data_IF_892308592375
#
_entry.id   IF_892308592375
#
_cell.length_a   1.000
_cell.length_b   1.000
_cell.length_c   1.000
_cell.angle_alpha   90.00
_cell.angle_beta   90.00
_cell.angle_gamma   90.00
#
_symmetry.space_group_name_H-M   'P 1'
#
loop_
_entity.id
_entity.type
_entity.pdbx_description
1 polymer ?
#
# COMPACT_ATOMS: atom_id res chain seq x y z
N UNK A 1 -14.30 7.19 65.63
CA UNK A 1 -14.60 6.76 63.90
C UNK A 1 -14.66 8.32 63.11
N UNK A 2 -13.90 8.06 62.51
CA UNK A 2 -13.36 8.84 61.48
C UNK A 2 -11.73 8.80 60.50
N UNK A 3 -11.70 7.25 60.03
CA UNK A 3 -10.40 6.83 59.31
C UNK A 3 -10.73 7.81 57.60
N UNK A 4 -9.96 8.53 57.52
CA UNK A 4 -10.22 9.43 56.33
C UNK A 4 -9.07 8.60 55.23
N UNK A 5 -9.42 7.85 54.54
CA UNK A 5 -9.24 6.98 53.50
C UNK A 5 -8.62 8.04 52.31
N UNK A 6 -7.10 7.84 52.40
CA UNK A 6 -6.52 8.36 51.31
C UNK A 6 -6.25 7.86 49.98
N UNK A 7 -7.32 8.01 49.45
CA UNK A 7 -7.22 7.60 47.50
C UNK A 7 -6.17 7.94 47.26
N UNK A 8 -4.82 7.53 47.43
CA UNK A 8 -3.93 7.34 46.65
C UNK A 8 -3.93 6.97 45.06
N UNK A 9 -4.60 8.11 44.29
CA UNK A 9 -4.71 7.29 42.51
C UNK A 9 -3.47 7.27 42.12
N UNK A 10 -3.19 5.94 41.88
CA UNK A 10 -1.74 5.58 41.36
C UNK A 10 -1.94 5.38 39.94
N UNK A 11 -1.38 6.89 39.50
CA UNK A 11 -1.80 6.81 38.01
C UNK A 11 -0.56 5.99 37.43
N UNK A 12 -0.81 5.14 36.35
CA UNK A 12 0.22 3.86 36.14
C UNK A 12 0.50 4.67 34.28
N UNK A 13 1.14 5.44 34.15
CA UNK A 13 1.86 6.27 33.38
C UNK A 13 2.53 4.82 32.39
N UNK A 14 0.99 4.37 31.20
CA UNK A 14 1.42 3.30 30.58
C UNK A 14 2.18 3.93 29.53
N UNK A 15 3.69 4.36 29.37
CA UNK A 15 4.84 4.69 28.45
C UNK A 15 4.72 3.31 27.35
N UNK A 16 3.91 3.20 26.38
CA UNK A 16 3.82 1.97 25.35
C UNK A 16 5.38 2.42 24.48
N UNK A 17 6.17 1.27 24.46
CA UNK A 17 7.44 1.43 23.63
C UNK A 17 6.55 0.91 22.56
N UNK A 18 6.17 1.93 21.61
CA UNK A 18 5.86 1.31 20.02
C UNK A 18 6.79 0.93 19.20
N UNK A 19 7.03 -0.25 19.39
CA UNK A 19 7.97 -0.78 18.34
C UNK A 19 7.19 -0.62 16.85
N UNK A 20 8.41 -0.56 15.54
CA UNK A 20 8.01 0.00 14.08
C UNK A 20 7.45 -2.05 14.16
N UNK A 21 6.15 -1.67 13.35
CA UNK A 21 5.74 -3.14 12.74
C UNK A 21 6.49 -3.38 11.33
N UNK A 22 7.05 -4.75 11.60
CA UNK A 22 7.96 -5.13 10.41
C UNK A 22 6.87 -5.35 9.27
N UNK A 23 8.02 -5.94 8.28
CA UNK A 23 7.01 -5.94 6.99
C UNK A 23 6.22 -7.07 6.91
N UNK A 24 6.83 -8.49 7.20
CA UNK A 24 6.16 -9.41 7.51
C UNK A 24 4.42 -9.35 7.85
N UNK A 25 4.41 -8.22 9.66
CA UNK A 25 3.31 -8.28 10.27
C UNK A 25 2.36 -7.37 9.39
N UNK A 26 3.11 -6.47 8.56
CA UNK A 26 2.41 -5.23 7.48
C UNK A 26 1.69 -6.43 6.88
N UNK A 27 2.06 -7.01 6.04
CA UNK A 27 1.48 -7.91 5.05
C UNK A 27 0.63 -8.87 5.66
N UNK A 28 1.24 -9.64 6.59
CA UNK A 28 0.13 -10.64 7.15
C UNK A 28 -1.55 -9.80 8.06
N UNK A 29 -0.98 -8.59 8.22
CA UNK A 29 -2.50 -8.08 9.18
C UNK A 29 -3.45 -8.02 7.27
N UNK A 30 -2.44 -7.07 6.28
CA UNK A 30 -3.48 -6.65 4.85
C UNK A 30 -4.06 -7.84 4.45
N UNK A 31 -3.64 -8.99 4.58
CA UNK A 31 -3.97 -10.89 4.19
C UNK A 31 -5.14 -10.79 4.91
N UNK A 32 -4.97 -11.18 6.82
CA UNK A 32 -6.07 -11.55 7.17
C UNK A 32 -7.18 -10.18 6.81
N UNK A 33 -7.21 -8.65 6.85
CA UNK A 33 -8.33 -8.48 6.58
C UNK A 33 -8.99 -8.55 5.01
N UNK A 34 -8.31 -8.84 3.92
CA UNK A 34 -8.33 -8.92 3.03
C UNK A 34 -9.18 -10.59 2.74
N UNK A 35 -9.18 -11.39 3.70
CA UNK A 35 -9.39 -12.50 4.10
C UNK A 35 -10.96 -12.23 4.48
N UNK A 36 -11.07 -11.49 5.64
CA UNK A 36 -12.48 -11.12 5.94
C UNK A 36 -13.37 -10.39 5.10
N UNK A 37 -12.47 -9.54 3.88
CA UNK A 37 -13.29 -8.71 3.68
C UNK A 37 -13.96 -9.03 1.89
N UNK A 38 -13.38 -10.20 1.90
CA UNK A 38 -13.17 -10.85 0.71
C UNK A 38 -12.53 -9.47 -0.37
N UNK A 39 -11.13 -9.16 -0.19
CA UNK A 39 -10.37 -8.78 -1.11
C UNK A 39 -9.31 -8.98 -1.53
N UNK A 40 -8.57 -8.48 -2.89
CA UNK A 40 -7.17 -8.49 -2.64
C UNK A 40 -6.39 -7.82 -1.83
N UNK A 41 -4.95 -8.19 -1.95
CA UNK A 41 -4.19 -6.94 -1.28
C UNK A 41 -3.61 -6.19 -1.93
N UNK A 42 -3.26 -5.09 -2.10
CA UNK A 42 -2.65 -3.83 -3.52
C UNK A 42 -1.26 -3.41 -2.33
N UNK A 43 -0.24 -4.50 -2.08
CA UNK A 43 0.76 -3.77 -1.55
C UNK A 43 1.96 -2.90 -2.87
N UNK A 44 2.31 -1.84 -1.85
CA UNK A 44 2.90 -0.86 -2.40
C UNK A 44 4.08 -0.57 -1.96
N UNK A 45 5.47 -0.69 -2.15
CA UNK A 45 7.15 -0.11 -2.50
C UNK A 45 6.80 1.15 -1.88
N UNK A 46 7.57 1.60 -1.48
CA UNK A 46 7.37 3.57 -1.46
C UNK A 46 8.66 3.90 -0.70
N UNK A 47 8.65 4.78 -1.02
CA UNK A 47 9.97 5.96 0.11
C UNK A 47 9.48 7.56 -0.14
N UNK A 48 9.80 8.14 0.90
CA UNK A 48 9.14 9.25 1.19
C UNK A 48 9.48 10.59 0.17
N UNK A 49 10.98 10.26 -0.63
CA UNK A 49 10.70 11.42 -1.49
C UNK A 49 10.48 11.15 -2.65
N UNK A 50 9.79 9.89 -2.44
CA UNK A 50 9.36 9.40 -4.23
C UNK A 50 7.87 9.85 -4.31
N UNK A 51 8.12 10.79 -5.61
CA UNK A 51 6.82 11.43 -5.64
C UNK A 51 5.73 11.43 -6.33
N UNK A 52 6.32 10.13 -7.49
CA UNK A 52 5.23 9.21 -8.03
C UNK A 52 4.63 8.65 -6.74
N UNK A 53 5.28 8.03 -5.96
CA UNK A 53 4.64 7.02 -5.31
C UNK A 53 3.45 7.91 -4.38
N UNK A 54 3.52 9.19 -4.31
CA UNK A 54 2.52 10.32 -3.43
C UNK A 54 1.97 10.27 -4.74
N UNK A 55 1.68 10.54 -5.90
CA UNK A 55 0.74 10.62 -6.64
C UNK A 55 -0.11 9.83 -7.35
N UNK A 56 0.18 8.13 -6.99
CA UNK A 56 -0.42 7.28 -7.23
C UNK A 56 -1.21 6.80 -5.92
N UNK A 57 -0.72 6.76 -4.75
CA UNK A 57 -1.73 7.05 -3.49
C UNK A 57 -2.93 8.16 -3.90
N UNK A 58 -2.56 9.51 -4.11
CA UNK A 58 -3.04 10.15 -4.06
C UNK A 58 -4.96 10.58 -5.06
N UNK A 59 -4.45 9.42 -6.11
CA UNK A 59 -4.83 9.08 -7.34
C UNK A 59 -5.90 7.69 -7.15
N UNK A 60 -4.95 6.80 -6.10
CA UNK A 60 -6.03 5.81 -5.64
C UNK A 60 -7.46 6.60 -4.39
N UNK A 61 -7.09 7.31 -4.09
CA UNK A 61 -7.90 7.93 -2.84
C UNK A 61 -8.99 9.26 -3.73
N UNK A 62 -8.77 9.12 -4.69
CA UNK A 62 -9.52 10.56 -5.63
C UNK A 62 -11.17 9.93 -5.46
N UNK A 63 -12.03 11.01 -4.65
CA UNK A 63 -13.39 10.54 -5.04
C UNK A 63 -13.70 9.39 -5.90
N UNK A 64 -13.73 9.90 -7.13
CA UNK A 64 -14.06 9.03 -8.56
C UNK A 64 -13.97 7.96 -8.66
N UNK A 65 -12.70 7.48 -7.93
CA UNK A 65 -12.03 5.68 -7.68
C UNK A 65 -11.64 5.15 -6.53
N UNK A 66 -11.77 6.10 -5.58
CA UNK A 66 -12.34 5.33 -4.38
C UNK A 66 -12.83 4.86 -3.96
N UNK A 67 -14.10 4.51 -4.36
CA UNK A 67 -15.30 3.47 -3.70
C UNK A 67 -14.47 2.11 -4.71
N UNK A 68 -14.22 2.34 -6.05
CA UNK A 68 -13.69 0.81 -6.92
C UNK A 68 -12.38 0.01 -5.96
N UNK A 69 -11.23 1.37 -5.09
CA UNK A 69 -10.20 0.88 -4.60
C UNK A 69 -10.75 0.04 -3.42
N UNK A 70 -11.38 0.73 -2.33
CA UNK A 70 -11.77 0.33 -1.60
C UNK A 70 -12.56 -0.82 -1.30
N UNK A 71 -13.76 -1.46 -2.28
CA UNK A 71 -14.43 -2.33 -2.71
C UNK A 71 -13.75 -3.47 -2.93
N UNK A 72 -12.37 -3.20 -3.47
CA UNK A 72 -11.84 -4.28 -4.13
C UNK A 72 -10.40 -4.86 -3.53
N UNK A 73 -9.70 -3.98 -2.75
CA UNK A 73 -8.12 -3.72 -2.45
C UNK A 73 -8.27 -3.77 -0.96
N UNK A 74 -7.44 -4.26 -0.16
CA UNK A 74 -6.48 -3.56 1.02
C UNK A 74 -5.33 -3.10 0.74
N UNK A 75 -5.06 -2.27 0.50
CA UNK A 75 -4.46 -1.32 0.12
C UNK A 75 -3.16 -1.39 1.66
N UNK A 76 -1.67 -1.57 0.65
CA UNK A 76 -0.80 -1.47 2.41
C UNK A 76 0.70 -1.20 1.98
N UNK A 77 1.29 -0.78 2.81
CA UNK A 77 2.72 0.33 2.43
C UNK A 77 3.63 -0.51 2.73
N UNK A 78 4.76 -0.52 2.34
CA UNK A 78 6.35 -0.78 2.26
C UNK A 78 7.38 0.25 2.50
N UNK A 79 7.62 0.70 3.54
CA UNK A 79 8.57 1.70 3.11
C UNK A 79 10.14 1.17 3.09
N UNK A 80 10.84 1.71 1.94
CA UNK A 80 12.05 0.94 0.91
C UNK A 80 12.67 2.04 0.70
N UNK A 81 13.58 1.82 0.50
CA UNK A 81 14.76 2.74 -0.66
C UNK A 81 14.75 4.02 0.00
N UNK A 82 14.50 4.13 1.16
CA UNK A 82 15.04 5.81 1.73
C UNK A 82 16.47 5.97 1.49
N UNK A 83 16.98 7.41 1.49
CA UNK A 83 18.09 8.10 1.74
C UNK A 83 18.65 7.90 2.91
N UNK A 84 19.82 7.95 2.91
CA UNK A 84 20.64 7.49 4.00
C UNK A 84 20.38 8.42 5.17
N UNK A 85 20.05 9.42 4.98
CA UNK A 85 19.76 10.53 6.46
C UNK A 85 18.13 9.69 6.99
N UNK A 86 17.67 9.00 6.40
CA UNK A 86 16.06 8.49 6.78
C UNK A 86 15.75 6.77 6.49
N UNK A 87 16.96 6.18 6.36
CA UNK A 87 16.93 4.89 6.39
C UNK A 87 16.19 4.01 7.58
N UNK A 88 16.85 4.93 8.60
CA UNK A 88 15.72 4.22 10.02
C UNK A 88 14.44 4.22 9.75
N UNK A 89 13.62 4.98 8.52
CA UNK A 89 12.46 4.72 8.45
C UNK A 89 11.82 4.31 8.11
N UNK A 90 12.33 3.12 7.32
CA UNK A 90 12.58 2.01 6.38
C UNK A 90 11.74 0.84 7.29
N UNK A 91 10.57 -0.15 6.60
CA UNK A 91 9.94 -1.13 7.27
C UNK A 91 10.97 -1.90 7.74
N UNK A 92 11.46 -2.50 8.48
CA UNK A 92 12.31 -3.80 8.91
C UNK A 92 11.50 -5.12 8.20
N UNK A 93 12.60 -5.29 7.68
CA UNK A 93 12.50 -6.89 6.53
C UNK A 93 12.10 -6.03 5.09
N UNK A 94 11.39 -4.85 5.18
CA UNK A 94 10.61 -4.43 3.81
C UNK A 94 11.61 -4.68 2.26
N UNK A 95 13.01 -4.70 2.78
CA UNK A 95 13.77 -4.82 1.24
C UNK A 95 13.38 -6.21 1.19
N UNK A 96 13.64 -7.21 1.99
CA UNK A 96 13.55 -8.40 1.81
C UNK A 96 12.33 -9.13 1.08
N UNK A 97 10.92 -8.50 1.46
CA UNK A 97 9.94 -9.20 1.15
C UNK A 97 9.93 -7.71 -0.97
N UNK A 98 10.97 -7.11 -0.46
CA UNK A 98 10.55 -6.30 -2.11
C UNK A 98 11.10 -7.27 -2.73
N UNK A 99 12.71 -7.96 -2.61
CA UNK A 99 13.50 -8.45 -3.56
C UNK A 99 12.96 -9.97 -3.83
N UNK A 100 11.89 -10.75 -2.81
CA UNK A 100 11.18 -12.18 -2.75
C UNK A 100 10.26 -11.64 -3.97
N UNK A 101 9.76 -10.22 -4.32
CA UNK A 101 8.34 -10.04 -4.69
C UNK A 101 8.97 -9.70 -6.34
N UNK A 102 10.25 -9.66 -6.62
CA UNK A 102 11.28 -8.93 -8.29
C UNK A 102 11.22 -7.58 -8.01
N UNK A 103 10.96 -6.67 -7.02
CA UNK A 103 11.24 -5.48 -6.50
C UNK A 103 12.79 -4.56 -6.59
N UNK A 104 13.88 -5.95 -6.73
CA UNK A 104 15.45 -4.95 -5.91
C UNK A 104 15.48 -4.13 -6.85
N UNK A 105 15.50 -4.67 -8.46
CA UNK A 105 15.97 -4.03 -9.66
C UNK A 105 15.33 -2.46 -10.43
N UNK A 106 13.53 -2.75 -9.65
CA UNK A 106 12.48 -2.07 -9.84
C UNK A 106 12.83 -0.85 -9.34
N UNK A 107 12.18 0.64 -10.00
CA UNK A 107 12.11 2.00 -9.52
C UNK A 107 10.57 1.98 -8.67
N UNK A 108 10.60 2.77 -7.88
CA UNK A 108 9.28 3.38 -7.45
C UNK A 108 8.10 4.32 -7.79
N UNK A 109 7.17 4.06 -7.31
CA UNK A 109 6.75 2.97 -6.74
C UNK A 109 6.66 1.44 -7.17
N UNK A 110 7.17 0.47 -6.45
CA UNK A 110 6.80 -0.81 -7.11
C UNK A 110 5.45 -1.23 -6.35
N UNK A 111 4.57 -2.46 -6.78
CA UNK A 111 3.60 -2.64 -6.42
C UNK A 111 3.36 -4.05 -6.98
N UNK A 112 2.40 -4.48 -5.71
CA UNK A 112 2.48 -6.29 -6.43
C UNK A 112 0.80 -6.16 -5.73
N UNK A 113 0.00 -6.98 -6.71
CA UNK A 113 -1.73 -7.65 -6.51
C UNK A 113 -1.69 -8.90 -5.68
N UNK A 114 -1.67 -8.92 -4.22
CA UNK A 114 -1.91 -10.05 -4.16
C UNK A 114 -3.21 -11.02 -4.04
N UNK A 115 -3.37 -12.38 -3.37
CA UNK A 115 -4.68 -13.22 -3.01
C UNK A 115 -4.32 -12.83 -1.30
N UNK A 116 -5.85 -12.89 -0.89
CA UNK A 116 -5.26 -13.07 0.33
C UNK A 116 -4.56 -14.21 1.22
N UNK A 117 -4.34 -15.14 0.82
CA UNK A 117 -2.91 -16.32 0.74
C UNK A 117 -1.77 -15.46 0.74
N UNK A 118 -1.54 -14.72 -0.08
CA UNK A 118 -0.01 -14.18 -0.43
C UNK A 118 0.31 -14.83 -1.88
N UNK A 119 -0.46 -15.10 -2.64
CA UNK A 119 -0.13 -15.56 -4.32
C UNK A 119 -0.34 -14.46 -4.66
N UNK A 120 0.73 -14.00 -5.78
CA UNK A 120 0.80 -12.56 -6.94
C UNK A 120 -0.28 -13.23 -7.41
N UNK A 121 -1.14 -12.14 -7.68
CA UNK A 121 -2.46 -12.33 -9.16
C UNK A 121 -1.96 -10.81 -10.41
N UNK A 122 -0.85 -9.95 -9.93
CA UNK A 122 -0.33 -9.25 -10.78
C UNK A 122 0.39 -8.45 -9.89
N UNK A 123 1.75 -7.74 -10.62
CA UNK A 123 2.52 -7.02 -10.25
C UNK A 123 2.73 -5.64 -11.61
N UNK A 124 3.40 -4.82 -10.49
CA UNK A 124 3.58 -3.50 -11.96
C UNK A 124 4.09 -3.43 -13.24
N UNK A 125 4.58 -4.48 -13.16
CA UNK A 125 5.74 -4.67 -14.49
C UNK A 125 4.67 -5.03 -15.94
N UNK A 126 5.24 -4.58 -16.84
CA UNK A 126 4.68 -4.93 -18.44
C UNK A 126 6.31 -5.33 -19.10
N UNK A 127 6.29 -6.36 -19.81
CA UNK A 127 7.36 -6.93 -20.40
C UNK A 127 9.16 -6.79 -19.55
N UNK A 128 8.66 -7.12 -18.27
CA UNK A 128 9.90 -6.55 -17.65
C UNK A 128 10.07 -5.44 -16.89
N UNK A 129 9.49 -3.80 -17.09
CA UNK A 129 9.05 -3.29 -16.93
C UNK A 129 8.34 -2.20 -15.45
N UNK A 130 8.63 -1.55 -15.02
CA UNK A 130 7.74 -1.25 -14.13
C UNK A 130 6.92 -0.17 -14.24
N UNK A 131 5.92 0.42 -14.27
CA UNK A 131 4.83 0.89 -15.02
C UNK A 131 5.40 1.92 -13.90
N UNK A 132 5.38 2.27 -12.33
CA UNK A 132 5.42 2.76 -11.78
C UNK A 132 4.26 3.50 -10.64
N UNK A 133 4.40 4.50 -10.83
CA UNK A 133 2.98 5.77 -10.77
C UNK A 133 2.37 5.64 -11.91
N UNK A 134 1.47 5.04 -12.55
CA UNK A 134 1.11 5.30 -14.25
C UNK A 134 0.51 6.62 -14.43
N UNK A 135 0.96 7.12 -15.69
CA UNK A 135 0.48 8.53 -15.92
C UNK A 135 0.28 9.31 -17.51
N UNK A 136 0.75 8.13 -18.44
CA UNK A 136 0.33 8.31 -19.51
C UNK A 136 -0.39 7.55 -19.68
N UNK A 137 -1.26 7.41 -21.25
CA UNK A 137 -2.32 7.04 -21.30
C UNK A 137 -2.20 5.45 -21.50
N UNK A 138 -1.19 4.67 -22.02
CA UNK A 138 -0.92 3.38 -22.73
C UNK A 138 -0.45 2.96 -20.70
N UNK A 139 0.55 3.46 -20.27
CA UNK A 139 0.58 2.99 -18.83
C UNK A 139 -0.64 2.74 -17.74
N UNK A 140 -1.77 4.17 -18.20
CA UNK A 140 -3.09 3.86 -17.45
C UNK A 140 -3.61 2.75 -18.22
N UNK A 141 -4.05 2.49 -19.33
CA UNK A 141 -4.45 1.46 -19.96
C UNK A 141 -3.53 -0.31 -19.08
N UNK A 142 -2.95 -0.37 -19.29
CA UNK A 142 -2.14 -1.37 -18.47
C UNK A 142 -2.39 -1.44 -17.08
N UNK A 143 -2.51 -0.67 -15.92
CA UNK A 143 -3.22 -0.74 -15.19
C UNK A 143 -4.71 -1.05 -15.29
N UNK A 144 -5.40 -0.57 -15.89
CA UNK A 144 -6.62 -0.68 -16.02
C UNK A 144 -7.23 -2.50 -15.98
N UNK A 145 -6.11 -2.86 -17.23
CA UNK A 145 -6.18 -4.23 -17.85
C UNK A 145 -5.65 -5.08 -16.67
N UNK A 146 -4.97 -4.62 -15.33
CA UNK A 146 -4.30 -5.58 -13.83
C UNK A 146 -5.77 -5.54 -12.84
N UNK A 147 -6.07 -4.22 -12.90
CA UNK A 147 -7.15 -4.05 -12.12
C UNK A 147 -8.48 -4.77 -12.84
N UNK A 148 -8.83 -5.12 -13.55
CA UNK A 148 -10.06 -6.04 -14.22
C UNK A 148 -9.59 -7.59 -13.77
N UNK A 149 -8.64 -7.65 -14.02
CA UNK A 149 -8.05 -8.95 -13.97
C UNK A 149 -8.12 -9.54 -12.62
N UNK A 150 -7.92 -8.71 -11.47
CA UNK A 150 -7.89 -8.73 -9.94
C UNK A 150 -8.66 -8.13 -9.06
N UNK A 151 -9.89 -7.41 -10.09
CA UNK A 151 -10.87 -6.90 -9.10
C UNK A 151 -11.97 -8.08 -8.33
N UNK A 152 -12.58 -7.98 -7.74
CA UNK A 152 -13.67 -9.13 -6.31
C UNK A 152 -15.22 -8.49 -6.36
N UNK A 153 -15.16 -7.55 -6.09
CA UNK A 153 -16.98 -6.88 -5.77
C UNK A 153 -17.32 -6.10 -6.68
N UNK A 154 -16.11 -4.74 -6.83
CA UNK A 154 -16.87 -3.88 -8.13
C UNK A 154 -15.77 -3.82 -9.38
N UNK A 155 -16.56 -3.48 -10.65
CA UNK A 155 -15.86 -3.79 -11.95
C UNK A 155 -15.23 -2.46 -11.53
N UNK A 156 -14.18 -2.52 -13.00
CA UNK A 156 -13.40 -1.33 -13.00
C UNK A 156 -13.98 0.13 -13.77
N UNK A 157 -14.02 0.96 -13.27
CA UNK A 157 -14.47 1.89 -14.75
C UNK A 157 -13.34 2.83 -15.44
N UNK A 158 -13.34 2.17 -16.15
CA UNK A 158 -11.91 2.76 -17.37
C UNK A 158 -11.54 3.78 -17.58
N UNK A 159 -13.05 4.99 -17.50
CA UNK A 159 -12.90 6.01 -17.97
C UNK A 159 -12.95 6.94 -16.37
N UNK A 160 -13.11 6.63 -15.62
CA UNK A 160 -12.45 7.50 -14.02
C UNK A 160 -11.35 7.09 -13.53
N UNK A 161 -11.10 5.80 -14.37
CA UNK A 161 -9.46 5.13 -14.27
C UNK A 161 -8.52 6.76 -14.69
N UNK A 162 -9.04 6.95 -16.34
CA UNK A 162 -8.24 7.35 -17.43
C UNK A 162 -8.48 8.76 -16.84
N UNK A 163 -9.66 9.42 -16.26
CA UNK A 163 -9.55 11.06 -15.50
C UNK A 163 -8.89 10.98 -14.72
N UNK A 164 -8.48 10.15 -13.79
CA UNK A 164 -7.80 10.89 -12.79
C UNK A 164 -6.17 10.31 -12.63
N UNK A 165 -5.67 9.04 -13.07
CA UNK A 165 -4.37 8.87 -13.72
C UNK A 165 -3.90 9.54 -14.66
N UNK A 166 -4.53 9.90 -15.67
CA UNK A 166 -3.35 10.41 -16.62
C UNK A 166 -3.12 11.88 -16.23
N UNK A 167 -2.03 12.17 -16.38
CA UNK A 167 -1.61 13.39 -16.59
C UNK A 167 -2.11 14.05 -17.44
N UNK A 168 -2.58 15.68 -17.27
CA UNK A 168 -3.25 16.50 -17.97
C UNK A 168 -1.85 17.88 -18.39
N UNK A 169 -2.13 17.68 -19.65
CA UNK A 169 -0.20 18.41 -20.50
C UNK A 169 -1.29 20.06 -19.65
N UNK A 170 -0.24 20.68 -19.18
CA UNK A 170 -0.64 21.78 -18.87
C UNK A 170 -0.17 22.85 -20.46
#
# INVERSE_FOLDING_TARGET
MKLKALIVSFMIAFAGIVNAQTATEILTKAQNQAKVENKNVFLIFHASWCGWCKKMEKNMDDPAVKPYFDANYVKTFITVQERAEKKNLETPGGDAINEKLGGKDQGLPFWVILNSTGKVLEDSRVNGENLGGPASEEEVNHLITKLEKTTKNDKVDPEKIKEVFILKKK
#
